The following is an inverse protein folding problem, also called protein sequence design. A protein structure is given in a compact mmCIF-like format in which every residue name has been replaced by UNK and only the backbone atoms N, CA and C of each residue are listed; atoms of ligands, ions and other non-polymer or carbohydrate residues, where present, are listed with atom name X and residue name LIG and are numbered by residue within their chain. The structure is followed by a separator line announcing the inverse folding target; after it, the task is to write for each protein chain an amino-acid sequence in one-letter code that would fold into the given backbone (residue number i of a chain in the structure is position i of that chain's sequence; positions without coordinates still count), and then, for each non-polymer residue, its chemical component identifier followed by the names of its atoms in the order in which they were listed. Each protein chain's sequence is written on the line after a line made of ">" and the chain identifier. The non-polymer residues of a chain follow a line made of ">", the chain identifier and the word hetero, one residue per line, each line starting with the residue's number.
data_IF_380813719037
#
_entry.id   IF_380813719037
#
_cell.length_a   1.000
_cell.length_b   1.000
_cell.length_c   1.000
_cell.angle_alpha   90.00
_cell.angle_beta   90.00
_cell.angle_gamma   90.00
#
_symmetry.space_group_name_H-M   'P 1'
#
loop_
_entity.id
_entity.type
_entity.pdbx_description
1 polymer ?
#
# COMPACT_ATOMS: atom_id res chain seq x y z
N UNK A 1 5.22 -4.22 5.23
CA UNK A 1 3.95 -3.95 4.17
C UNK A 1 4.40 -3.33 2.98
N UNK A 2 3.86 -3.08 1.51
CA UNK A 2 4.53 -2.57 1.02
C UNK A 2 3.44 -0.63 0.62
N UNK A 3 4.30 -0.09 0.73
CA UNK A 3 3.46 1.65 0.84
C UNK A 3 3.67 1.72 -0.48
N UNK A 4 2.69 2.28 -0.83
CA UNK A 4 2.65 2.81 -2.63
C UNK A 4 2.57 4.48 -2.28
N UNK A 5 3.86 4.59 -2.37
CA UNK A 5 4.67 6.74 -2.30
C UNK A 5 3.64 7.27 -3.21
N UNK A 6 2.92 8.05 -3.02
CA UNK A 6 2.42 9.52 -4.29
C UNK A 6 0.84 8.83 -4.43
N UNK A 7 0.33 7.35 -4.15
CA UNK A 7 -1.30 7.20 -4.46
C UNK A 7 -2.33 8.08 -3.52
N UNK A 8 -2.79 8.32 -4.02
CA UNK A 8 -4.62 8.38 -3.08
C UNK A 8 -4.98 7.34 -3.32
N UNK A 9 -4.78 6.19 -2.16
CA UNK A 9 -5.50 5.02 -2.04
C UNK A 9 -6.70 4.79 -1.29
N UNK A 10 -7.08 4.05 -0.79
CA UNK A 10 -7.81 3.42 0.78
C UNK A 10 -6.65 3.31 1.85
N UNK A 11 -6.80 3.14 3.59
CA UNK A 11 -5.49 3.24 4.12
C UNK A 11 -5.26 1.74 4.25
N UNK A 12 -5.94 1.07 4.08
CA UNK A 12 -6.04 -0.60 4.23
C UNK A 12 -5.67 -1.53 3.67
N UNK A 13 -4.97 -0.62 1.79
CA UNK A 13 -4.02 -1.08 1.18
C UNK A 13 -2.98 0.11 0.65
N UNK A 14 -2.72 1.05 1.60
CA UNK A 14 -1.50 2.06 1.58
C UNK A 14 -0.60 1.37 1.59
N UNK A 15 -0.25 0.70 2.81
CA UNK A 15 1.64 0.30 3.87
C UNK A 15 1.36 0.92 4.37
N UNK A 16 0.61 2.15 5.16
CA UNK A 16 1.14 2.76 6.55
C UNK A 16 0.49 1.67 7.28
N UNK A 17 1.18 0.94 8.06
CA UNK A 17 0.79 0.39 9.47
C UNK A 17 -0.16 0.88 10.50
N UNK A 18 0.52 2.14 10.30
CA UNK A 18 -0.47 3.37 11.76
C UNK A 18 -1.34 3.91 10.88
N UNK A 19 -1.54 3.70 10.10
CA UNK A 19 -3.38 4.32 9.61
C UNK A 19 -4.03 3.35 9.02
N UNK A 20 -3.90 1.76 9.12
CA UNK A 20 -4.67 1.05 9.10
C UNK A 20 -4.44 0.02 8.00
N UNK A 21 -3.09 -0.17 7.49
CA UNK A 21 -3.11 -1.27 6.68
C UNK A 21 -2.26 -2.44 7.13
N UNK A 22 -2.83 -3.43 7.40
CA UNK A 22 -2.62 -4.51 7.97
C UNK A 22 -1.44 -5.18 7.75
N UNK A 23 -0.40 -5.57 8.62
CA UNK A 23 0.61 -6.30 8.57
C UNK A 23 0.87 -7.99 7.70
N UNK A 24 1.42 -8.15 6.97
CA UNK A 24 1.92 -9.20 6.74
C UNK A 24 2.76 -9.79 7.47
N UNK A 25 2.60 -10.74 7.68
CA UNK A 25 3.60 -11.52 8.94
C UNK A 25 4.74 -12.38 8.21
N UNK A 26 5.64 -12.88 9.18
CA UNK A 26 6.68 -13.32 8.46
C UNK A 26 6.09 -14.55 7.46
N UNK A 27 6.82 -15.01 5.72
CA UNK A 27 6.20 -16.34 5.58
C UNK A 27 4.95 -15.87 5.05
N UNK A 28 3.79 -14.76 5.55
CA UNK A 28 2.42 -14.33 5.04
C UNK A 28 2.72 -13.93 3.45
N UNK A 29 1.40 -13.86 2.48
CA UNK A 29 1.14 -13.27 1.61
C UNK A 29 0.02 -12.00 1.48
N UNK A 30 -0.07 -11.55 0.71
CA UNK A 30 -1.18 -10.35 0.73
C UNK A 30 -1.44 -9.50 -0.65
N UNK A 31 -2.50 -9.55 -1.13
CA UNK A 31 -2.39 -8.82 -2.32
C UNK A 31 -3.27 -7.55 -1.90
N UNK A 32 -2.52 -6.91 -3.02
CA UNK A 32 -3.17 -5.05 -3.12
C UNK A 32 -4.00 -4.97 -4.27
N UNK A 33 -5.06 -4.32 -4.18
CA UNK A 33 -6.03 -4.12 -5.26
C UNK A 33 -6.72 -2.85 -4.79
N UNK A 34 -6.21 -1.56 -6.27
CA UNK A 34 -7.19 -0.11 -5.81
C UNK A 34 -6.55 0.69 -7.26
N UNK A 35 -7.39 1.20 -7.67
CA UNK A 35 -7.45 2.36 -8.79
C UNK A 35 -6.06 3.27 -8.60
N UNK A 36 -5.17 3.28 -9.34
CA UNK A 36 -4.40 4.21 -9.28
C UNK A 36 -4.72 5.39 -9.80
N UNK A 37 -4.50 6.22 -9.01
CA UNK A 37 -4.32 7.94 -9.07
C UNK A 37 -3.95 8.96 -8.31
N UNK A 38 -3.19 10.15 -8.62
CA UNK A 38 -3.27 10.51 -9.43
C UNK A 38 -2.58 9.82 -10.65
N UNK A 39 -2.35 10.64 -12.09
CA UNK A 39 -1.67 10.16 -13.08
C UNK A 39 -0.17 10.39 -13.10
N UNK A 40 0.48 9.81 -13.41
CA UNK A 40 2.30 10.61 -12.80
C UNK A 40 3.75 9.26 -12.96
N UNK A 41 4.46 9.54 -12.13
CA UNK A 41 5.24 8.88 -11.81
C UNK A 41 5.41 8.55 -10.40
N UNK A 42 5.45 7.19 -9.38
CA UNK A 42 5.02 7.13 -8.81
C UNK A 42 5.96 6.07 -7.93
N UNK A 43 6.28 5.23 -6.90
CA UNK A 43 7.17 3.97 -6.61
C UNK A 43 6.49 3.06 -5.44
N UNK A 44 7.06 2.32 -5.11
CA UNK A 44 7.18 1.40 -3.79
C UNK A 44 7.74 0.73 -2.87
N UNK A 45 7.76 0.83 -1.95
CA UNK A 45 8.81 0.67 -1.09
C UNK A 45 8.05 0.03 0.30
N UNK A 46 9.28 -0.63 1.17
CA UNK A 46 8.66 -1.35 2.65
C UNK A 46 8.94 -0.38 3.88
#
# INVERSE_FOLDING_TARGET
>A
TVHWHGFHIPSDVDGAHQEGTPHVPARGNRSYTFTPNPPGTFWYHS
#
